data_IF_253084469029
#
_entry.id   IF_253084469029
#
_cell.length_a   1.000
_cell.length_b   1.000
_cell.length_c   1.000
_cell.angle_alpha   90.00
_cell.angle_beta   90.00
_cell.angle_gamma   90.00
#
_symmetry.space_group_name_H-M   'P 1'
#
loop_
_entity.id
_entity.type
_entity.pdbx_description
1 polymer ?
#
# COMPACT_ATOMS: atom_id res chain seq x y z
N UNK A 1 31.90 -4.85 -9.89
CA UNK A 1 30.65 -3.38 -11.00
C UNK A 1 29.31 -4.27 -11.22
N UNK A 2 28.63 -4.01 -10.16
CA UNK A 2 26.89 -3.47 -10.95
C UNK A 2 26.66 -2.32 -10.08
N UNK A 3 26.16 -1.80 -11.12
CA UNK A 3 25.51 -0.55 -10.97
C UNK A 3 23.94 -0.69 -9.71
N UNK A 4 24.26 -0.65 -8.57
CA UNK A 4 22.97 -0.06 -7.57
C UNK A 4 22.48 1.04 -7.74
N UNK A 5 21.92 1.27 -9.01
CA UNK A 5 21.04 2.01 -9.51
C UNK A 5 20.00 1.90 -8.49
N UNK A 6 19.93 2.97 -7.16
CA UNK A 6 18.34 3.16 -6.40
C UNK A 6 18.05 3.87 -7.59
N UNK A 7 16.44 2.87 -7.22
CA UNK A 7 15.12 3.47 -8.31
C UNK A 7 14.80 4.34 -7.07
N UNK A 8 14.54 5.74 -7.27
CA UNK A 8 14.34 6.78 -6.65
C UNK A 8 12.54 6.51 -6.42
N UNK A 9 11.72 5.55 -6.91
CA UNK A 9 10.29 5.17 -7.02
C UNK A 9 9.96 3.40 -6.10
N UNK A 10 11.38 2.82 -5.69
CA UNK A 10 10.44 1.99 -4.52
C UNK A 10 10.81 2.41 -3.22
N UNK A 11 9.65 2.12 -2.78
CA UNK A 11 9.31 2.20 -1.21
C UNK A 11 10.15 1.62 -0.12
N UNK A 12 10.76 2.33 0.73
CA UNK A 12 11.50 1.79 1.94
C UNK A 12 10.46 0.95 2.47
N UNK A 13 10.14 -0.35 2.56
CA UNK A 13 9.10 -1.05 3.22
C UNK A 13 9.42 -1.19 4.84
N UNK A 14 10.60 -1.12 5.42
CA UNK A 14 10.59 -1.50 6.36
C UNK A 14 10.62 0.17 7.47
N UNK A 15 10.51 1.22 6.66
CA UNK A 15 10.01 2.46 6.94
C UNK A 15 8.71 2.74 7.33
N UNK A 16 7.29 2.09 6.14
CA UNK A 16 6.10 1.45 6.35
C UNK A 16 5.78 0.56 7.11
N UNK A 17 6.05 -0.56 7.58
CA UNK A 17 5.86 -1.75 8.12
C UNK A 17 7.06 -1.94 8.83
N UNK A 18 7.36 -1.62 10.40
CA UNK A 18 8.23 -1.67 11.14
C UNK A 18 7.95 -3.12 11.44
N UNK A 19 7.86 -3.85 10.73
CA UNK A 19 7.49 -5.49 11.46
C UNK A 19 7.45 -6.45 10.51
N UNK A 20 7.82 -7.32 10.78
CA UNK A 20 7.63 -9.13 9.83
C UNK A 20 6.79 -8.82 8.77
N UNK A 21 7.01 -9.08 7.46
CA UNK A 21 5.66 -8.93 6.53
C UNK A 21 5.56 -10.45 6.22
N UNK A 22 4.32 -10.80 6.22
CA UNK A 22 4.13 -12.52 6.13
C UNK A 22 4.43 -12.74 4.10
N UNK A 23 4.50 -13.85 3.77
CA UNK A 23 5.29 -14.48 1.95
C UNK A 23 4.11 -13.63 1.43
N UNK A 24 2.71 -13.92 1.81
CA UNK A 24 1.61 -13.19 0.79
C UNK A 24 1.33 -12.24 0.52
N UNK A 25 2.07 -11.06 1.47
CA UNK A 25 1.93 -9.85 1.56
C UNK A 25 3.17 -9.28 0.93
N UNK A 26 4.06 -9.56 0.66
CA UNK A 26 5.55 -9.71 -0.21
C UNK A 26 5.31 -10.00 -1.66
N UNK A 27 4.73 -11.00 -2.10
CA UNK A 27 4.11 -11.08 -3.24
C UNK A 27 3.51 -10.62 -3.73
N UNK A 28 2.41 -10.06 -3.13
CA UNK A 28 1.57 -9.33 -4.09
C UNK A 28 1.73 -7.91 -3.57
N UNK A 29 3.39 -7.35 -2.86
CA UNK A 29 4.17 -5.89 -3.29
C UNK A 29 4.52 -6.51 -4.42
N UNK A 30 5.21 -6.87 -4.63
CA UNK A 30 6.16 -7.37 -5.64
C UNK A 30 5.46 -7.29 -7.37
N UNK A 31 4.52 -8.13 -6.81
CA UNK A 31 3.65 -8.06 -8.39
C UNK A 31 3.02 -6.96 -8.28
N UNK A 32 2.80 -5.58 -7.60
CA UNK A 32 2.14 -4.33 -7.65
C UNK A 32 3.30 -3.70 -8.16
N UNK A 33 4.68 -3.83 -7.43
CA UNK A 33 5.67 -3.38 -8.09
C UNK A 33 6.35 -3.71 -9.50
N UNK A 34 5.50 -4.37 -10.24
CA UNK A 34 5.53 -5.48 -11.82
C UNK A 34 4.72 -4.58 -12.56
N UNK A 35 3.36 -3.43 -11.79
CA UNK A 35 2.41 -3.03 -12.37
C UNK A 35 1.55 -4.15 -12.61
N UNK A 36 1.39 -5.70 -11.84
CA UNK A 36 0.16 -6.43 -12.25
C UNK A 36 -0.63 -5.74 -11.00
N UNK A 37 -1.92 -6.35 -11.87
CA UNK A 37 -3.18 -6.20 -10.80
C UNK A 37 -3.47 -7.70 -9.87
N UNK A 38 -3.55 -7.02 -8.37
CA UNK A 38 -3.76 -7.88 -7.82
C UNK A 38 -5.06 -8.15 -6.86
N UNK A 39 -5.29 -9.54 -6.67
CA UNK A 39 -6.66 -10.02 -6.00
C UNK A 39 -6.02 -10.94 -4.49
N UNK A 40 -6.19 -10.25 -3.71
CA UNK A 40 -5.73 -11.28 -2.43
C UNK A 40 -6.81 -11.50 -1.80
N UNK A 41 -6.77 -13.20 -1.46
CA UNK A 41 -7.89 -14.02 -0.43
C UNK A 41 -7.10 -14.27 0.84
N UNK A 42 -7.80 -13.78 2.05
CA UNK A 42 -6.99 -14.13 3.16
C UNK A 42 -8.09 -13.65 4.10
N UNK A 43 -7.97 -14.76 5.11
CA UNK A 43 -9.13 -14.71 6.56
C UNK A 43 -8.84 -13.28 7.13
N UNK A 44 -9.60 -12.82 7.78
CA UNK A 44 -10.09 -12.02 8.31
C UNK A 44 -8.79 -11.64 9.76
N UNK A 45 -8.04 -10.89 10.10
CA UNK A 45 -7.22 -10.89 10.97
C UNK A 45 -5.94 -10.91 10.00
N UNK A 46 -5.65 -11.94 8.83
CA UNK A 46 -4.20 -12.36 8.37
C UNK A 46 -3.79 -10.92 7.92
N UNK A 47 -3.58 -9.42 8.04
CA UNK A 47 -2.91 -8.45 7.30
C UNK A 47 -3.53 -7.76 6.11
N UNK A 48 -4.37 -9.07 5.37
CA UNK A 48 -4.23 -8.16 3.99
C UNK A 48 -4.43 -6.41 3.84
N UNK A 49 -5.06 -5.89 4.64
CA UNK A 49 -5.16 -4.53 4.59
C UNK A 49 -4.05 -3.91 4.11
N UNK A 50 -2.73 -4.20 5.01
CA UNK A 50 -1.29 -3.72 4.48
C UNK A 50 -1.23 -3.43 3.04
N UNK A 51 -1.39 -4.78 2.00
CA UNK A 51 -1.32 -4.65 0.83
C UNK A 51 -2.09 -3.26 0.05
N UNK A 52 -3.38 -3.30 0.64
CA UNK A 52 -4.08 -2.05 0.20
C UNK A 52 -3.58 -0.67 0.31
N UNK A 53 -2.60 -0.56 1.70
CA UNK A 53 -1.97 0.45 2.43
C UNK A 53 -0.84 1.07 1.49
N UNK A 54 -0.10 -0.40 1.05
CA UNK A 54 1.14 -0.07 -0.02
C UNK A 54 0.82 0.52 -1.22
N UNK A 55 -0.43 -0.21 -1.48
CA UNK A 55 -1.15 0.69 -2.83
C UNK A 55 -1.30 1.63 -3.05
N UNK A 56 -1.37 2.42 -1.67
CA UNK A 56 -1.61 4.03 -1.48
C UNK A 56 -0.54 4.59 -1.63
N UNK A 57 0.15 3.99 -0.96
CA UNK A 57 1.82 4.41 -0.93
C UNK A 57 2.65 4.75 -2.28
N UNK A 58 2.35 3.61 -2.64
CA UNK A 58 2.70 3.45 -4.22
C UNK A 58 1.77 4.19 -5.38
N UNK A 59 1.07 4.68 -5.30
CA UNK A 59 -0.32 5.60 -6.03
C UNK A 59 0.87 7.05 -5.76
N UNK A 60 0.64 7.32 -4.83
CA UNK A 60 0.62 8.66 -4.02
C UNK A 60 2.40 8.98 -4.16
N UNK A 61 3.66 8.36 -3.84
CA UNK A 61 4.79 8.17 -4.50
C UNK A 61 4.97 8.63 -5.72
N UNK A 62 4.11 8.49 -6.84
CA UNK A 62 3.68 8.59 -8.36
C UNK A 62 2.94 9.78 -8.65
N UNK A 63 2.91 10.37 -7.49
CA UNK A 63 1.84 11.76 -7.93
C UNK A 63 0.19 11.09 -8.90
N UNK A 64 -0.40 10.11 -8.46
CA UNK A 64 -1.32 9.37 -9.03
C UNK A 64 -2.58 9.30 -8.05
N UNK A 65 -3.76 9.24 -8.28
CA UNK A 65 -4.72 9.12 -7.32
C UNK A 65 -5.16 7.89 -6.96
N UNK A 66 -5.66 7.74 -5.80
CA UNK A 66 -6.35 6.21 -5.38
C UNK A 66 -7.92 6.48 -5.26
N UNK A 67 -8.14 5.43 -5.53
CA UNK A 67 -9.89 5.02 -5.54
C UNK A 67 -9.73 3.73 -4.38
N UNK A 68 -10.71 4.73 -3.06
CA UNK A 68 -10.73 2.74 -2.55
C UNK A 68 -12.11 2.79 -2.32
N UNK A 69 -12.92 1.78 -2.30
CA UNK A 69 -14.23 1.15 -2.35
C UNK A 69 -14.13 0.31 -1.12
N UNK A 70 -15.37 0.91 -0.59
CA UNK A 70 -15.90 -0.43 0.50
C UNK A 70 -16.89 -0.90 0.13
N UNK A 71 -17.84 -1.92 0.44
CA UNK A 71 -19.46 -2.27 0.30
C UNK A 71 -20.10 -1.32 1.37
N UNK A 72 -19.81 -0.92 2.13
CA UNK A 72 -20.83 0.27 3.32
C UNK A 72 -20.49 1.76 3.44
N UNK A 73 -21.07 2.47 2.98
CA UNK A 73 -20.76 3.76 3.74
C UNK A 73 -20.07 4.24 4.91
N UNK A 74 -20.43 3.74 5.91
CA UNK A 74 -20.27 3.29 7.41
C UNK A 74 -18.46 3.24 7.48
N UNK A 75 -17.97 2.37 6.75
CA UNK A 75 -17.08 2.09 6.48
C UNK A 75 -16.15 2.37 5.71
N UNK A 76 -16.65 3.04 4.77
CA UNK A 76 -15.54 3.45 3.88
C UNK A 76 -15.08 4.83 4.80
N UNK A 77 -15.94 5.67 5.61
CA UNK A 77 -16.01 7.52 6.22
C UNK A 77 -14.95 6.87 7.40
N UNK A 78 -14.90 5.57 8.02
CA UNK A 78 -13.85 5.45 9.10
C UNK A 78 -12.95 5.15 8.22
N UNK A 79 -12.34 4.58 6.75
CA UNK A 79 -11.09 4.08 6.30
C UNK A 79 -10.98 5.82 5.84
N UNK A 80 -11.72 6.99 5.63
CA UNK A 80 -11.68 8.01 4.53
C UNK A 80 -10.70 8.68 6.34
N UNK A 81 -11.15 8.63 7.06
CA UNK A 81 -10.59 9.66 8.38
C UNK A 81 -9.10 8.74 8.66
N UNK A 82 -9.29 7.44 8.72
CA UNK A 82 -7.74 6.87 9.01
C UNK A 82 -6.68 7.18 7.90
N UNK A 83 -7.29 6.84 6.95
CA UNK A 83 -6.20 7.91 5.71
C UNK A 83 -5.86 8.95 5.35
N UNK A 84 -6.64 9.96 5.71
CA UNK A 84 -6.40 11.04 6.12
C UNK A 84 -5.62 11.64 7.45
N UNK A 85 -5.59 11.49 8.63
CA UNK A 85 -4.90 10.85 9.16
C UNK A 85 -3.55 10.41 8.94
N UNK A 86 -3.23 9.50 8.06
CA UNK A 86 -2.23 9.11 7.63
C UNK A 86 -1.29 9.56 6.56
N UNK A 87 -2.41 9.97 5.51
CA UNK A 87 -1.70 10.36 3.94
C UNK A 87 -1.97 12.19 3.94
N UNK A 88 -2.58 12.92 4.43
CA UNK A 88 -3.16 13.94 4.16
C UNK A 88 -2.64 15.03 4.83
N UNK A 89 -1.52 14.99 5.11
CA UNK A 89 -0.33 16.04 5.98
C UNK A 89 0.46 16.57 5.24
N UNK A 90 0.64 15.58 3.77
CA UNK A 90 1.96 16.46 3.02
C UNK A 90 1.48 16.87 1.76
N UNK A 91 0.39 16.34 1.04
CA UNK A 91 -0.14 17.39 -0.52
C UNK A 91 -1.62 17.76 -0.63
N UNK A 92 -1.04 18.76 0.25
CA UNK A 92 -1.80 20.05 -0.03
C UNK A 92 -1.24 21.27 -1.19
#
# INVERSE_FOLDING_TARGET
MSYSTQNPQQLELDKLFPFQLDPFQLEAIDALNAGKSVVVCAPTGSGKTLIGEYAIYRALSRGKRVFYTTPLKALSNQKLRDFRERFGVEYD
#
